data_IF_516062941857
#
_entry.id   IF_516062941857
#
_cell.length_a   1.000
_cell.length_b   1.000
_cell.length_c   1.000
_cell.angle_alpha   90.00
_cell.angle_beta   90.00
_cell.angle_gamma   90.00
#
_symmetry.space_group_name_H-M   'P 1'
#
loop_
_entity.id
_entity.type
_entity.pdbx_description
1 polymer ?
#
# COMPACT_ATOMS: atom_id res chain seq x y z
N UNK A 1 -6.21 6.62 3.12
CA UNK A 1 -5.33 8.21 3.08
C UNK A 1 -4.51 8.09 1.98
N UNK A 2 -4.66 8.87 1.29
CA UNK A 2 -3.16 9.24 0.47
C UNK A 2 -2.48 8.91 0.83
N UNK A 3 -1.17 7.36 0.30
CA UNK A 3 0.13 6.55 1.13
C UNK A 3 1.26 7.81 0.63
N UNK A 4 0.86 8.44 -0.49
CA UNK A 4 2.30 9.57 -0.92
C UNK A 4 2.26 10.51 0.64
N UNK A 5 0.75 11.18 0.90
CA UNK A 5 1.29 12.06 2.31
C UNK A 5 1.03 11.49 3.45
N UNK A 6 0.88 10.24 3.98
CA UNK A 6 1.81 9.88 4.57
C UNK A 6 3.69 9.66 4.55
N UNK A 7 4.21 9.15 3.72
CA UNK A 7 5.68 9.09 3.48
C UNK A 7 5.87 10.61 3.80
N UNK A 8 5.67 11.61 3.63
CA UNK A 8 6.31 13.00 3.40
C UNK A 8 5.81 13.24 4.85
N UNK A 9 4.90 12.64 5.62
CA UNK A 9 4.28 13.18 6.84
C UNK A 9 5.84 12.40 7.78
N UNK A 10 5.73 10.80 7.35
CA UNK A 10 7.22 10.50 8.35
C UNK A 10 8.52 10.34 7.90
N UNK A 11 9.17 10.58 6.66
CA UNK A 11 10.24 10.36 6.18
C UNK A 11 10.68 12.07 5.56
N UNK A 12 9.99 12.88 5.56
CA UNK A 12 9.98 14.28 4.54
C UNK A 12 9.82 14.49 3.64
N UNK A 13 10.03 13.26 2.83
CA UNK A 13 10.09 13.21 1.80
C UNK A 13 9.45 11.58 0.77
N UNK A 14 9.33 11.47 -0.16
CA UNK A 14 8.77 10.26 -0.61
C UNK A 14 10.09 9.81 -0.94
N UNK A 15 10.62 8.40 -0.29
CA UNK A 15 11.72 7.28 -0.45
C UNK A 15 11.35 7.01 -1.79
N UNK A 16 12.30 6.57 -2.87
CA UNK A 16 12.51 6.10 -4.16
C UNK A 16 12.10 4.70 -3.71
N UNK A 17 12.55 3.86 -3.04
CA UNK A 17 11.76 2.80 -2.79
C UNK A 17 11.55 2.21 -1.31
N UNK A 18 10.64 1.05 -0.95
CA UNK A 18 10.04 0.97 0.37
C UNK A 18 10.43 -0.66 0.14
N UNK A 19 10.64 -1.08 1.80
CA UNK A 19 11.24 -2.44 1.91
C UNK A 19 9.65 -2.73 2.96
N UNK A 20 8.92 -3.91 2.18
CA UNK A 20 7.96 -4.17 3.33
C UNK A 20 8.09 -5.40 3.78
N UNK A 21 7.52 -5.52 5.06
CA UNK A 21 7.66 -7.13 5.52
C UNK A 21 6.14 -7.22 5.96
N UNK A 22 5.63 -8.15 6.05
CA UNK A 22 4.15 -8.76 6.20
C UNK A 22 3.97 -9.45 6.89
N UNK A 23 3.03 -10.02 7.56
CA UNK A 23 2.35 -10.99 8.90
C UNK A 23 2.66 -12.40 8.04
N UNK A 24 2.72 -12.81 7.42
CA UNK A 24 2.88 -14.05 5.89
C UNK A 24 4.09 -14.63 5.61
N UNK A 25 5.24 -13.77 6.54
CA UNK A 25 6.39 -13.75 5.67
C UNK A 25 6.60 -13.22 4.11
N UNK A 26 6.02 -12.47 3.80
CA UNK A 26 6.12 -12.23 1.84
C UNK A 26 6.78 -10.52 2.44
N UNK A 27 8.01 -10.79 1.75
CA UNK A 27 8.59 -10.00 1.59
C UNK A 27 9.53 -8.73 0.49
N UNK A 28 9.28 -7.62 0.47
CA UNK A 28 9.20 -7.37 -1.49
C UNK A 28 10.04 -5.66 -1.16
N UNK A 29 11.15 -5.23 -1.74
CA UNK A 29 11.28 -3.80 -2.06
C UNK A 29 10.35 -3.26 -3.33
N UNK A 30 9.56 -2.23 -3.29
CA UNK A 30 9.10 -1.68 -4.59
C UNK A 30 8.94 0.03 -4.50
N UNK A 31 8.99 0.58 -5.84
CA UNK A 31 9.48 2.08 -5.85
C UNK A 31 8.00 2.36 -6.43
N UNK A 32 8.08 3.82 -7.20
CA UNK A 32 7.32 4.21 -7.66
C UNK A 32 5.98 4.96 -6.66
N UNK A 33 6.34 5.41 -5.40
CA UNK A 33 5.40 6.18 -4.26
C UNK A 33 5.22 7.68 -4.48
N UNK A 34 5.66 7.79 -5.60
CA UNK A 34 5.42 9.50 -5.53
C UNK A 34 3.68 9.56 -6.50
N UNK A 35 3.15 7.68 -6.93
CA UNK A 35 2.13 7.96 -7.51
C UNK A 35 1.01 8.32 -6.20
N UNK A 36 0.34 9.49 -6.95
CA UNK A 36 -1.10 9.96 -5.79
C UNK A 36 -2.38 8.57 -6.04
N UNK A 37 -2.44 8.01 -6.79
CA UNK A 37 -3.61 6.79 -6.91
C UNK A 37 -3.32 5.54 -5.55
N UNK A 38 -2.29 5.77 -5.03
CA UNK A 38 -2.23 4.45 -3.74
C UNK A 38 -2.40 5.36 -2.56
N UNK A 39 -3.70 4.71 -1.96
CA UNK A 39 -4.13 4.69 -0.81
C UNK A 39 -3.55 3.49 0.61
N UNK A 40 -3.44 4.02 1.50
CA UNK A 40 -3.40 3.54 3.13
C UNK A 40 -4.59 3.31 3.52
N UNK A 41 -4.59 1.87 3.65
CA UNK A 41 -6.00 1.62 4.57
C UNK A 41 -6.04 0.90 5.77
N UNK A 42 -6.09 1.31 6.73
CA UNK A 42 -6.04 0.87 8.48
C UNK A 42 -7.53 0.78 8.83
N UNK A 43 -8.52 1.47 8.00
CA UNK A 43 -10.02 0.86 9.09
C UNK A 43 -10.69 1.15 7.67
N UNK A 44 -12.08 0.12 8.19
CA UNK A 44 -13.01 0.13 7.07
C UNK A 44 -14.29 -0.52 7.71
N UNK A 45 -15.17 0.17 7.07
CA UNK A 45 -16.63 1.22 7.81
C UNK A 45 -16.58 1.40 9.10
N UNK A 46 -15.46 2.77 9.55
CA UNK A 46 -15.11 3.28 10.74
C UNK A 46 -14.44 1.80 11.62
N UNK A 47 -14.32 1.01 11.35
CA UNK A 47 -13.62 0.20 11.95
C UNK A 47 -12.11 -0.43 11.79
N UNK A 48 -10.77 -0.58 12.69
CA UNK A 48 -9.51 -0.84 12.48
C UNK A 48 -9.91 -2.35 11.92
N UNK A 49 -9.07 -2.07 10.86
CA UNK A 49 -8.47 -3.66 9.59
C UNK A 49 -8.29 -4.71 10.67
N UNK A 50 -8.81 -5.66 10.85
CA UNK A 50 -8.67 -7.23 11.49
C UNK A 50 -7.44 -8.02 10.07
N UNK A 51 -7.05 -8.86 11.00
CA UNK A 51 -6.54 -10.09 10.06
C UNK A 51 -7.34 -10.34 8.75
N UNK A 52 -8.66 -11.22 9.34
CA UNK A 52 -9.68 -11.52 8.31
C UNK A 52 -9.82 -9.91 7.42
N UNK A 53 -9.38 -9.05 7.23
CA UNK A 53 -9.49 -8.12 6.38
C UNK A 53 -8.77 -7.57 6.03
N UNK A 54 -7.52 -8.38 6.17
CA UNK A 54 -5.80 -7.91 5.36
C UNK A 54 -5.05 -6.84 6.23
N UNK A 55 -5.54 -6.34 7.45
CA UNK A 55 -4.80 -5.90 8.56
C UNK A 55 -3.38 -6.15 9.35
N UNK A 56 -3.03 -5.14 9.82
CA UNK A 56 -3.45 -4.08 10.56
C UNK A 56 -3.60 -2.54 9.01
N UNK A 57 -2.78 -3.37 8.28
CA UNK A 57 -2.43 -2.03 7.30
C UNK A 57 -2.19 -3.05 5.93
N UNK A 58 -3.11 -2.21 4.85
CA UNK A 58 -3.09 -2.62 3.56
C UNK A 58 -2.90 -1.35 2.57
N UNK A 59 -2.07 -1.32 1.23
CA UNK A 59 -1.52 -0.23 0.49
C UNK A 59 -2.85 -1.24 -0.59
N UNK A 60 -3.68 -0.20 -1.22
CA UNK A 60 -4.51 -0.58 -2.67
C UNK A 60 -3.96 0.69 -3.55
N UNK A 61 -3.91 0.59 -4.86
CA UNK A 61 -4.20 1.46 -6.09
C UNK A 61 -5.56 1.72 -6.01
N UNK A 62 -5.71 3.19 -6.41
CA UNK A 62 -7.00 3.73 -6.65
C UNK A 62 -7.05 3.55 -8.46
N UNK A 63 -7.89 2.78 -9.07
CA UNK A 63 -8.18 3.22 -10.25
C UNK A 63 -9.36 4.19 -10.39
N UNK A 64 -8.69 5.20 -11.45
CA UNK A 64 -9.88 6.46 -11.91
C UNK A 64 -9.84 6.30 -13.72
N UNK A 65 -10.19 5.00 -14.07
CA UNK A 65 -9.83 5.32 -15.38
C UNK A 65 -10.71 3.75 -16.33
N UNK A 66 -11.10 3.87 -17.35
CA UNK A 66 -11.56 3.17 -18.15
C UNK A 66 -10.89 2.63 -18.58
N UNK A 67 -10.33 0.96 -17.76
CA UNK A 67 -9.47 0.18 -18.51
C UNK A 67 -9.97 -1.29 -17.83
N UNK A 68 -9.72 -2.13 -19.34
CA UNK A 68 -10.15 -3.15 -19.61
C UNK A 68 -9.90 -4.25 -17.98
N UNK A 69 -11.52 -5.09 -18.38
CA UNK A 69 -11.21 -6.01 -17.82
C UNK A 69 -10.43 -7.04 -17.71
N UNK A 70 -9.51 -7.59 -18.36
CA UNK A 70 -8.25 -8.51 -18.69
C UNK A 70 -7.86 -8.07 -17.73
N UNK A 71 -7.27 -6.58 -17.45
CA UNK A 71 -6.17 -5.96 -16.52
C UNK A 71 -6.99 -6.67 -14.68
N UNK A 72 -8.30 -6.78 -14.67
CA UNK A 72 -8.67 -7.00 -13.30
C UNK A 72 -8.52 -8.37 -13.12
N UNK A 73 -7.85 -9.12 -13.89
CA UNK A 73 -7.06 -10.64 -13.49
C UNK A 73 -5.51 -10.41 -13.21
N UNK A 74 -4.82 -9.40 -13.16
CA UNK A 74 -3.77 -9.18 -13.03
C UNK A 74 -4.32 -7.95 -11.49
N UNK A 75 -4.70 -8.92 -10.74
CA UNK A 75 -5.08 -8.48 -8.97
C UNK A 75 -3.75 -8.59 -8.37
N UNK A 76 -2.54 -7.83 -8.88
CA UNK A 76 -1.13 -7.89 -7.92
C UNK A 76 -0.78 -6.66 -7.13
N UNK A 77 -1.21 -5.99 -7.30
CA UNK A 77 -0.79 -4.83 -6.58
C UNK A 77 -1.48 -4.16 -5.19
N UNK A 78 -1.26 -5.27 -4.64
CA UNK A 78 -2.44 -5.21 -3.30
C UNK A 78 -1.19 -5.98 -2.00
N UNK A 79 -0.44 -4.60 -1.67
CA UNK A 79 0.42 -5.35 -0.32
C UNK A 79 -0.57 -4.88 1.16
N UNK A 80 -0.66 -6.13 1.88
CA UNK A 80 -1.50 -6.39 3.00
C UNK A 80 -0.62 -6.98 4.47
N UNK A 81 -1.47 -6.82 5.31
CA UNK A 81 -0.89 -7.36 6.29
C UNK A 81 0.31 -6.62 6.61
N UNK A 82 0.67 -5.21 6.57
CA UNK A 82 2.18 -4.99 6.58
C UNK A 82 2.39 -4.53 8.13
N UNK A 83 3.40 -5.01 7.94
CA UNK A 83 4.17 -5.20 9.25
C UNK A 83 5.10 -4.01 10.03
N UNK A 84 6.06 -3.88 8.32
CA UNK A 84 7.36 -2.68 8.80
C UNK A 84 7.35 -2.29 7.51
N UNK A 85 7.71 -1.25 7.25
CA UNK A 85 7.60 -0.20 6.18
C UNK A 85 9.46 0.05 6.70
N UNK A 86 9.92 0.42 5.41
CA UNK A 86 11.50 0.73 5.51
C UNK A 86 11.90 1.60 4.00
N UNK A 87 12.38 3.00 4.28
CA UNK A 87 13.02 3.60 3.51
C UNK A 87 13.77 2.96 2.81
N UNK A 88 14.24 2.80 1.67
CA UNK A 88 15.31 2.59 0.88
C UNK A 88 15.77 3.83 0.15
N UNK A 89 17.17 4.42 0.46
CA UNK A 89 17.45 5.85 -0.44
C UNK A 89 18.20 5.22 -1.74
#
# INVERSE_FOLDING_TARGET
>A
MEFRRFLVEQFGEVPPALHFTTWDDYNVTLGGWEDPNWLMVVEEDGEPLTLRSRGPLRLVERDIGTRDIAKLREFNDWIWMIRSIEAQW
#
